data_IF_269959436598
#
_entry.id   IF_269959436598
#
_cell.length_a   1.000
_cell.length_b   1.000
_cell.length_c   1.000
_cell.angle_alpha   90.00
_cell.angle_beta   90.00
_cell.angle_gamma   90.00
#
_symmetry.space_group_name_H-M   'P 1'
#
loop_
_entity.id
_entity.type
_entity.pdbx_description
1 polymer ?
#
# COMPACT_ATOMS: atom_id res chain seq x y z
N UNK A 1 -26.44 -32.54 -16.62
CA UNK A 1 -25.55 -33.20 -15.82
C UNK A 1 -24.16 -33.96 -16.90
N UNK A 2 -24.75 -34.81 -17.38
CA UNK A 2 -24.04 -35.39 -18.38
C UNK A 2 -23.48 -34.79 -19.94
N UNK A 3 -24.09 -33.72 -19.99
CA UNK A 3 -23.78 -33.07 -20.82
C UNK A 3 -22.44 -31.81 -20.82
N UNK A 4 -22.29 -31.72 -19.61
CA UNK A 4 -21.13 -30.90 -18.97
C UNK A 4 -20.15 -31.59 -18.80
N UNK A 5 -20.04 -32.92 -18.81
CA UNK A 5 -18.36 -33.59 -18.23
C UNK A 5 -18.45 -34.73 -19.67
N UNK A 6 -17.95 -34.17 -20.93
CA UNK A 6 -17.94 -34.62 -21.92
C UNK A 6 -17.62 -36.59 -22.22
N UNK A 7 -18.19 -37.27 -22.63
CA UNK A 7 -17.67 -38.34 -22.98
C UNK A 7 -16.88 -39.22 -22.15
N UNK A 8 -16.68 -38.84 -20.93
CA UNK A 8 -15.92 -39.83 -20.30
C UNK A 8 -16.59 -41.13 -19.22
N UNK A 9 -16.99 -42.14 -19.73
CA UNK A 9 -17.16 -42.91 -18.74
C UNK A 9 -16.86 -42.80 -17.39
N UNK A 10 -17.12 -42.41 -16.89
CA UNK A 10 -17.32 -42.49 -15.31
C UNK A 10 -18.29 -42.72 -14.46
N UNK A 11 -18.27 -43.72 -13.58
CA UNK A 11 -18.92 -44.65 -12.64
C UNK A 11 -19.86 -43.83 -12.12
N UNK A 12 -21.43 -44.47 -12.77
CA UNK A 12 -22.67 -43.88 -12.08
C UNK A 12 -22.53 -43.49 -10.79
N UNK A 13 -22.34 -44.67 -9.88
CA UNK A 13 -21.96 -44.59 -8.13
C UNK A 13 -21.21 -43.16 -7.37
N UNK A 14 -19.97 -42.67 -8.85
CA UNK A 14 -19.18 -41.46 -8.07
C UNK A 14 -20.10 -39.99 -8.36
N UNK A 15 -20.68 -39.80 -9.57
CA UNK A 15 -22.16 -39.04 -9.73
C UNK A 15 -23.02 -38.85 -9.02
N UNK A 16 -23.62 -39.89 -8.73
CA UNK A 16 -24.86 -40.10 -7.65
C UNK A 16 -24.01 -39.11 -6.35
N UNK A 17 -23.15 -39.90 -5.97
CA UNK A 17 -22.00 -39.29 -4.53
C UNK A 17 -22.00 -37.69 -4.86
N UNK A 18 -21.41 -37.05 -5.69
CA UNK A 18 -21.08 -36.18 -6.27
C UNK A 18 -22.54 -35.15 -6.27
N UNK A 19 -23.48 -35.65 -6.66
CA UNK A 19 -24.53 -35.05 -7.12
C UNK A 19 -25.08 -34.46 -5.70
N UNK A 20 -25.00 -35.66 -4.44
CA UNK A 20 -25.64 -35.49 -3.36
C UNK A 20 -25.03 -34.71 -2.30
N UNK A 21 -23.83 -34.63 -2.52
CA UNK A 21 -23.01 -33.80 -2.05
C UNK A 21 -22.79 -32.28 -2.46
N UNK A 22 -23.62 -31.75 -3.56
CA UNK A 22 -23.92 -30.58 -4.23
C UNK A 22 -25.67 -29.94 -3.89
N UNK A 23 -26.09 -31.04 -3.18
CA UNK A 23 -27.38 -30.62 -2.77
C UNK A 23 -27.85 -30.27 -1.25
N UNK A 24 -28.66 -29.12 -1.06
CA UNK A 24 -28.60 -28.82 0.64
C UNK A 24 -29.18 -29.98 1.10
N UNK A 25 -28.91 -29.65 2.84
CA UNK A 25 -28.89 -30.90 3.79
C UNK A 25 -30.49 -31.18 3.52
N UNK A 26 -31.15 -30.35 3.40
CA UNK A 26 -32.53 -31.03 3.55
C UNK A 26 -33.28 -31.56 2.41
N UNK A 27 -32.93 -31.18 0.96
CA UNK A 27 -33.12 -32.55 -0.17
C UNK A 27 -32.46 -33.32 -0.03
N UNK A 28 -30.82 -33.27 0.49
CA UNK A 28 -30.15 -34.49 0.23
C UNK A 28 -30.35 -35.66 1.85
N UNK A 29 -31.08 -35.11 2.58
CA UNK A 29 -31.98 -36.14 4.18
C UNK A 29 -32.81 -37.07 3.17
N UNK A 30 -33.26 -36.16 2.53
CA UNK A 30 -34.82 -37.32 1.62
C UNK A 30 -34.19 -38.13 1.03
N UNK A 31 -33.03 -37.72 -0.33
CA UNK A 31 -32.27 -38.49 -1.49
C UNK A 31 -31.72 -39.30 -1.07
N UNK A 32 -31.10 -39.54 0.30
CA UNK A 32 -30.00 -40.49 0.59
C UNK A 32 -31.19 -42.27 0.54
N UNK A 33 -32.46 -42.32 0.56
CA UNK A 33 -33.00 -43.23 0.74
C UNK A 33 -33.27 -43.77 -1.36
N UNK A 34 -33.24 -42.89 -1.72
CA UNK A 34 -33.38 -42.97 -3.27
C UNK A 34 -31.83 -43.02 -4.07
N UNK A 35 -30.73 -43.26 -3.62
CA UNK A 35 -29.49 -43.64 -4.37
C UNK A 35 -29.09 -44.53 -4.70
N UNK A 36 -30.42 -45.98 -4.96
CA UNK A 36 -30.04 -47.22 -5.71
C UNK A 36 -30.60 -46.86 -7.44
N UNK A 37 -31.73 -45.26 -7.27
CA UNK A 37 -32.33 -45.03 -8.57
C UNK A 37 -31.42 -44.68 -9.59
N UNK A 38 -31.75 -44.26 -11.05
CA UNK A 38 -31.09 -43.99 -12.03
C UNK A 38 -30.80 -42.55 -11.92
N UNK A 39 -29.53 -42.30 -12.08
CA UNK A 39 -28.98 -40.30 -12.00
C UNK A 39 -30.45 -40.00 -12.51
N UNK A 40 -30.81 -39.98 -13.45
CA UNK A 40 -31.75 -38.79 -14.26
C UNK A 40 -32.80 -38.63 -13.33
N UNK A 41 -33.58 -40.29 -12.68
CA UNK A 41 -34.35 -40.02 -11.63
C UNK A 41 -33.99 -39.77 -10.48
N UNK A 42 -32.97 -39.55 -10.11
CA UNK A 42 -32.36 -39.02 -8.70
C UNK A 42 -32.68 -37.58 -9.27
N UNK A 43 -32.21 -36.98 -10.16
CA UNK A 43 -31.98 -35.68 -10.50
C UNK A 43 -33.71 -34.74 -10.43
N UNK A 44 -34.59 -35.85 -11.15
CA UNK A 44 -35.93 -35.21 -11.02
C UNK A 44 -36.72 -35.15 -9.57
N UNK A 45 -36.10 -35.94 -8.85
CA UNK A 45 -36.55 -36.51 -7.44
C UNK A 45 -35.90 -34.77 -6.74
N UNK A 46 -34.64 -34.56 -6.91
CA UNK A 46 -33.98 -33.56 -5.90
C UNK A 46 -34.62 -32.22 -6.44
N UNK A 47 -34.94 -32.20 -7.87
CA UNK A 47 -36.21 -30.66 -7.86
C UNK A 47 -36.84 -30.71 -7.67
N UNK A 48 -37.81 -31.55 -7.62
CA UNK A 48 -39.20 -31.86 -7.02
C UNK A 48 -39.14 -31.61 -5.03
N UNK A 49 -38.16 -31.75 -4.62
CA UNK A 49 -37.96 -31.74 -3.42
C UNK A 49 -38.09 -30.20 -2.94
N UNK A 50 -36.77 -29.64 -3.81
CA UNK A 50 -36.03 -28.57 -3.96
C UNK A 50 -37.25 -27.35 -4.52
N UNK A 51 -38.56 -28.01 -5.09
CA UNK A 51 -39.77 -26.94 -5.17
C UNK A 51 -40.77 -26.84 -3.81
N UNK A 52 -40.94 -28.37 -3.32
CA UNK A 52 -41.28 -28.50 -1.91
C UNK A 52 -40.84 -27.46 -1.24
N UNK A 53 -39.54 -27.71 -1.16
CA UNK A 53 -38.59 -26.88 0.21
C UNK A 53 -38.89 -25.43 -0.59
N UNK A 54 -39.11 -25.07 -1.58
CA UNK A 54 -38.87 -23.12 -1.82
C UNK A 54 -40.74 -23.07 -1.05
N UNK A 55 -41.34 -23.29 -1.65
CA UNK A 55 -42.91 -23.49 -1.36
C UNK A 55 -43.07 -23.42 0.62
N UNK A 56 -42.19 -24.12 0.92
CA UNK A 56 -42.34 -24.15 2.86
C UNK A 56 -41.77 -23.09 3.35
N UNK A 57 -41.02 -22.48 2.53
CA UNK A 57 -39.85 -21.71 3.29
C UNK A 57 -40.32 -20.03 3.15
N UNK A 58 -41.28 -20.12 2.02
CA UNK A 58 -41.88 -19.29 2.14
C UNK A 58 -42.90 -17.94 2.79
N UNK A 59 -42.69 -19.21 3.37
CA UNK A 59 -43.99 -18.99 4.87
C UNK A 59 -42.79 -18.67 6.21
N UNK A 60 -41.58 -19.26 6.48
CA UNK A 60 -40.71 -19.47 7.23
C UNK A 60 -39.15 -18.95 7.31
N UNK A 61 -39.33 -18.38 5.93
CA UNK A 61 -37.67 -17.37 5.87
C UNK A 61 -37.97 -15.53 5.72
N UNK A 62 -39.09 -14.91 6.56
CA UNK A 62 -38.11 -14.05 7.83
C UNK A 62 -37.72 -13.81 8.93
N UNK A 63 -35.96 -14.56 8.03
CA UNK A 63 -34.81 -13.82 8.80
C UNK A 63 -34.57 -12.81 8.57
N UNK A 64 -35.51 -11.82 8.40
CA UNK A 64 -34.64 -10.28 8.54
C UNK A 64 -33.52 -10.76 9.51
N UNK A 65 -32.21 -10.88 9.17
CA UNK A 65 -31.13 -10.74 9.89
C UNK A 65 -31.21 -9.62 9.92
N UNK A 66 -31.82 -8.16 10.73
CA UNK A 66 -31.12 -7.12 10.99
C UNK A 66 -29.86 -7.20 11.75
N UNK A 67 -28.74 -6.75 10.95
CA UNK A 67 -27.89 -6.72 11.50
C UNK A 67 -28.16 -5.30 12.08
N UNK A 68 -28.21 -5.72 13.58
CA UNK A 68 -28.04 -4.82 14.76
C UNK A 68 -26.78 -4.41 14.96
N UNK A 69 -26.59 -3.36 13.73
CA UNK A 69 -25.21 -2.70 13.81
C UNK A 69 -24.93 -1.79 15.27
N UNK A 70 -24.26 -2.25 16.46
CA UNK A 70 -24.62 -1.43 17.81
C UNK A 70 -24.11 -0.34 17.62
N UNK A 71 -24.82 0.59 18.76
CA UNK A 71 -24.89 1.96 18.59
C UNK A 71 -23.13 2.34 18.70
N UNK A 72 -22.50 1.61 19.13
CA UNK A 72 -20.75 1.67 19.18
C UNK A 72 -20.50 1.64 17.54
N UNK A 73 -20.81 0.39 16.77
CA UNK A 73 -19.94 0.01 15.58
C UNK A 73 -20.45 1.64 14.25
N UNK A 74 -21.82 1.81 14.90
CA UNK A 74 -22.37 3.32 14.03
C UNK A 74 -21.41 4.36 14.69
N UNK A 75 -20.99 4.60 15.97
CA UNK A 75 -20.21 5.87 15.77
C UNK A 75 -18.91 5.51 15.55
N UNK A 76 -18.37 4.11 15.55
CA UNK A 76 -17.10 4.11 15.11
C UNK A 76 -16.96 4.27 14.13
N UNK A 77 -18.00 3.35 13.16
CA UNK A 77 -17.99 3.91 11.80
C UNK A 77 -17.67 5.75 11.44
N UNK A 78 -18.60 6.52 12.13
CA UNK A 78 -18.98 7.70 11.99
C UNK A 78 -17.50 8.48 12.18
N UNK A 79 -16.90 7.83 13.31
CA UNK A 79 -15.76 8.32 13.56
C UNK A 79 -14.26 8.14 12.81
N UNK A 80 -14.55 6.77 12.12
CA UNK A 80 -13.05 6.55 11.20
C UNK A 80 -13.43 7.35 9.85
N UNK A 81 -14.89 7.36 9.49
CA UNK A 81 -14.82 8.31 8.44
C UNK A 81 -15.11 9.46 8.61
N UNK A 82 -14.76 10.05 9.54
CA UNK A 82 -14.90 11.49 9.85
C UNK A 82 -12.90 11.82 9.93
N UNK A 83 -12.22 10.60 10.22
CA UNK A 83 -11.02 10.61 10.23
C UNK A 83 -10.52 10.89 8.76
N UNK A 84 -11.07 9.84 7.78
CA UNK A 84 -10.53 10.12 6.85
C UNK A 84 -10.79 10.88 5.52
N UNK A 85 -11.62 11.60 6.09
CA UNK A 85 -12.51 13.08 5.16
C UNK A 85 -11.19 13.95 5.57
N UNK A 86 -10.79 14.45 7.29
CA UNK A 86 -9.65 15.62 7.23
C UNK A 86 -8.62 14.98 6.74
N UNK A 87 -7.84 13.58 6.94
CA UNK A 87 -6.73 13.47 6.31
C UNK A 87 -6.90 13.76 5.00
N UNK A 88 -7.97 13.28 4.12
CA UNK A 88 -7.82 13.68 2.50
C UNK A 88 -7.79 15.03 2.43
N UNK A 89 -8.65 15.91 3.29
CA UNK A 89 -8.83 17.51 3.21
C UNK A 89 -7.18 17.71 3.20
N UNK A 90 -6.70 17.20 4.37
CA UNK A 90 -5.12 17.83 4.65
C UNK A 90 -4.10 17.60 3.43
N UNK A 91 -4.48 16.26 3.16
CA UNK A 91 -3.46 16.12 2.15
C UNK A 91 -3.80 17.19 0.45
N UNK A 92 -4.79 17.11 0.50
CA UNK A 92 -5.48 18.16 -1.07
C UNK A 92 -5.16 19.56 -0.79
N UNK A 93 -5.45 20.18 0.82
CA UNK A 93 -5.22 21.24 0.81
C UNK A 93 -3.10 21.27 0.91
N UNK A 94 -2.34 20.60 1.35
CA UNK A 94 -1.21 20.20 0.97
C UNK A 94 -0.68 20.12 -0.48
N UNK A 95 -1.57 19.77 -1.34
CA UNK A 95 -1.02 20.00 -3.12
C UNK A 95 -1.35 21.14 -3.30
N UNK A 96 -2.12 22.35 -2.72
CA UNK A 96 -1.78 23.68 -3.25
C UNK A 96 -0.44 23.91 -3.29
N UNK A 97 0.78 24.68 -3.98
CA UNK A 97 1.60 25.07 -4.01
C UNK A 97 1.60 26.19 -2.93
N UNK A 98 2.50 25.97 -1.55
CA UNK A 98 2.32 26.78 -0.44
C UNK A 98 3.09 27.74 -0.89
N UNK A 99 2.63 28.61 -1.80
CA UNK A 99 3.33 30.01 -2.83
C UNK A 99 4.59 30.28 -1.62
N UNK A 100 6.00 30.17 -2.04
CA UNK A 100 6.83 29.93 -1.14
C UNK A 100 7.11 31.64 -1.02
N UNK A 101 6.73 32.05 0.04
CA UNK A 101 7.03 33.42 0.76
C UNK A 101 8.10 33.09 0.32
N UNK A 102 9.14 33.73 -0.39
CA UNK A 102 10.67 34.35 -0.76
C UNK A 102 10.90 34.85 0.52
N UNK A 103 11.36 33.51 1.44
CA UNK A 103 12.23 34.28 2.51
C UNK A 103 13.33 35.68 1.74
N UNK A 104 12.84 36.64 1.85
CA UNK A 104 13.74 37.43 1.27
C UNK A 104 15.06 37.18 1.93
N UNK A 105 16.17 36.50 1.87
CA UNK A 105 17.63 36.89 2.16
C UNK A 105 17.89 37.97 2.41
N UNK A 106 17.49 38.25 3.80
CA UNK A 106 18.37 39.63 4.39
C UNK A 106 20.20 39.47 3.39
N UNK A 107 20.11 40.20 2.80
CA UNK A 107 21.42 40.17 2.09
C UNK A 107 22.52 40.52 2.90
N UNK A 108 23.34 39.87 3.52
CA UNK A 108 24.35 39.73 3.98
C UNK A 108 25.29 41.15 4.15
N UNK A 109 25.85 41.43 5.12
CA UNK A 109 26.48 42.40 5.15
C UNK A 109 27.63 42.69 4.12
N UNK A 110 27.84 43.54 3.53
CA UNK A 110 28.60 43.83 2.24
C UNK A 110 30.10 43.61 3.03
N UNK A 111 30.85 42.70 2.28
CA UNK A 111 32.52 42.69 2.77
C UNK A 111 33.18 43.74 3.06
N UNK A 112 33.49 43.41 4.54
CA UNK A 112 34.28 44.49 5.30
C UNK A 112 35.47 45.16 4.22
N UNK A 113 36.10 44.44 3.34
CA UNK A 113 37.05 44.61 2.95
C UNK A 113 36.72 44.21 0.74
N UNK A 114 37.26 44.68 -0.15
CA UNK A 114 36.86 44.08 -1.29
C UNK A 114 38.38 43.71 -1.90
N UNK A 115 39.32 42.82 -1.24
CA UNK A 115 40.35 42.65 -2.11
C UNK A 115 40.23 41.38 -2.71
N UNK A 116 40.76 41.32 -4.01
CA UNK A 116 40.50 40.27 -5.07
C UNK A 116 41.61 39.44 -5.01
N UNK A 117 42.74 39.43 -3.73
CA UNK A 117 43.82 38.43 -3.58
C UNK A 117 43.12 37.76 -1.99
N UNK A 118 41.97 37.94 -1.54
CA UNK A 118 41.48 37.49 -0.70
C UNK A 118 39.91 36.69 -0.84
N UNK A 119 40.51 35.08 -0.08
CA UNK A 119 38.88 34.88 -0.62
C UNK A 119 38.13 35.31 0.36
N UNK A 120 36.80 35.06 -0.13
CA UNK A 120 35.51 35.26 0.27
C UNK A 120 34.82 35.14 2.04
N UNK A 121 35.68 34.42 2.67
CA UNK A 121 35.44 34.27 3.85
C UNK A 121 36.77 35.29 4.52
N UNK A 122 37.81 35.69 4.40
CA UNK A 122 38.69 36.72 4.77
C UNK A 122 38.20 37.91 4.35
N UNK A 123 37.21 38.30 2.88
CA UNK A 123 36.69 39.29 3.00
C UNK A 123 35.28 39.58 3.69
N UNK A 124 34.92 38.79 4.20
CA UNK A 124 33.95 38.88 5.47
C UNK A 124 33.68 38.79 6.57
N UNK A 125 34.81 38.42 7.02
CA UNK A 125 34.96 37.91 8.33
C UNK A 125 36.38 38.41 8.89
N UNK A 126 37.02 39.07 7.91
CA UNK A 126 38.57 39.45 8.41
C UNK A 126 39.65 38.53 9.28
N UNK A 127 40.15 38.73 9.79
CA UNK A 127 41.03 37.82 10.53
C UNK A 127 40.98 36.24 10.96
N UNK A 128 39.74 36.07 11.11
CA UNK A 128 39.42 34.74 11.47
C UNK A 128 38.69 34.09 11.11
N UNK A 129 38.55 33.52 9.52
CA UNK A 129 37.07 32.68 9.20
C UNK A 129 37.58 31.53 9.30
N UNK A 130 36.91 30.56 9.72
CA UNK A 130 37.40 29.10 10.55
C UNK A 130 37.35 28.58 8.87
N UNK A 131 36.74 29.17 7.87
CA UNK A 131 37.02 28.67 6.26
C UNK A 131 37.77 29.21 5.16
N UNK A 132 38.97 29.03 5.68
CA UNK A 132 39.97 29.50 4.42
C UNK A 132 40.31 28.98 3.34
N UNK A 133 39.80 29.15 2.31
CA UNK A 133 40.10 28.60 0.72
C UNK A 133 41.40 28.87 0.26
N UNK A 134 42.33 27.86 -0.38
CA UNK A 134 43.69 28.34 -0.65
C UNK A 134 43.03 28.50 -2.70
N UNK A 135 44.07 29.21 -3.20
CA UNK A 135 45.26 29.67 -2.45
C UNK A 135 44.45 31.40 -2.12
N UNK A 136 44.63 31.67 -0.74
CA UNK A 136 44.46 32.92 -0.08
C UNK A 136 45.78 33.46 0.56
N UNK A 137 45.95 35.03 0.51
CA UNK A 137 47.29 35.97 0.63
C UNK A 137 46.73 36.74 1.89
N UNK A 138 46.07 36.44 2.72
CA UNK A 138 46.02 36.99 3.54
C UNK A 138 46.93 36.61 4.74
N UNK A 139 47.67 37.80 4.96
CA UNK A 139 48.90 37.57 5.93
C UNK A 139 48.19 37.23 7.21
N UNK A 140 47.89 36.13 7.49
CA UNK A 140 48.06 35.12 8.40
C UNK A 140 49.29 35.27 9.58
N UNK A 141 49.19 35.46 11.13
CA UNK A 141 49.95 35.36 12.12
C UNK A 141 50.60 34.19 11.90
N UNK A 142 49.84 32.93 12.21
CA UNK A 142 50.06 32.06 12.78
C UNK A 142 50.00 30.96 11.58
N UNK A 143 50.63 30.40 10.68
CA UNK A 143 51.77 28.79 10.29
C UNK A 143 52.78 29.54 10.00
N UNK A 144 53.54 28.60 11.32
CA UNK A 144 54.44 27.98 11.68
C UNK A 144 54.62 26.88 10.60
N UNK A 145 55.69 26.24 9.97
CA UNK A 145 56.14 25.10 9.45
C UNK A 145 54.87 24.30 8.88
N UNK A 146 54.88 24.22 8.02
CA UNK A 146 55.65 22.33 7.27
C UNK A 146 55.74 22.18 6.20
N UNK A 147 57.38 22.09 6.04
CA UNK A 147 58.02 21.90 4.62
C UNK A 147 56.78 20.75 3.71
N UNK A 148 56.76 21.69 2.48
CA UNK A 148 57.64 20.23 1.35
C UNK A 148 58.20 19.27 1.34
N UNK A 149 57.53 17.74 0.92
CA UNK A 149 58.09 16.81 0.74
C UNK A 149 57.28 15.56 0.08
N UNK A 150 56.91 15.78 -1.20
CA UNK A 150 56.91 14.69 -2.32
C UNK A 150 57.81 14.54 -3.23
N UNK A 151 58.27 13.57 -3.14
CA UNK A 151 58.85 12.60 -4.07
C UNK A 151 58.37 12.68 -5.66
N UNK A 152 59.66 12.86 -6.21
CA UNK A 152 59.14 12.81 -7.79
C UNK A 152 60.07 10.94 -7.95
N UNK A 153 59.20 10.09 -8.14
CA UNK A 153 59.40 8.64 -8.56
C UNK A 153 59.03 8.52 -9.91
N UNK A 154 59.70 8.91 -11.06
CA UNK A 154 59.19 8.77 -12.44
C UNK A 154 59.39 7.03 -12.56
N UNK A 155 59.14 6.51 -13.02
CA UNK A 155 58.91 4.99 -13.35
C UNK A 155 59.42 4.70 -15.15
N UNK A 156 60.69 4.10 -15.08
CA UNK A 156 61.49 3.84 -16.32
C UNK A 156 60.53 2.84 -17.13
N UNK A 157 61.01 2.56 -18.69
CA UNK A 157 60.84 2.45 -19.64
C UNK A 157 61.64 1.79 -20.33
N UNK A 158 62.07 0.94 -21.12
CA UNK A 158 62.89 -0.18 -21.88
C UNK A 158 63.92 -0.24 -21.03
#
# INVERSE_FOLDING_TARGET
MKEIIGQRTFDDGLFKQLFLSKLPQQVQAVLVSFQNNALDELAASADRNSEITKSSNAEVFSVKEKYQMSQNDITELFHTLTRYLKFRNDRERSHTPRRSTSRKRSVSKPPETDNSDWCWHHNQYGKSPRNCRKPCIFPNSKLTDTKNNSGHFQAGTC
#
